data_IF_147159986841
#
_entry.id   IF_147159986841
#
_cell.length_a   1.000
_cell.length_b   1.000
_cell.length_c   1.000
_cell.angle_alpha   90.00
_cell.angle_beta   90.00
_cell.angle_gamma   90.00
#
_symmetry.space_group_name_H-M   'P 1'
#
loop_
_entity.id
_entity.type
_entity.pdbx_description
1 polymer ?
#
# COMPACT_ATOMS: atom_id res chain seq x y z
N UNK A 1 12.80 0.53 6.89
CA UNK A 1 11.34 1.44 7.08
C UNK A 1 10.97 1.97 5.63
N UNK A 2 11.72 3.05 5.24
CA UNK A 2 12.21 3.27 4.01
C UNK A 2 11.89 2.68 2.78
N UNK A 3 12.31 1.71 2.69
CA UNK A 3 12.40 0.56 1.58
C UNK A 3 11.18 -0.44 1.47
N UNK A 4 10.36 -0.71 2.50
CA UNK A 4 9.41 -1.30 2.93
C UNK A 4 7.72 -0.49 2.59
N UNK A 5 8.07 0.94 2.86
CA UNK A 5 7.19 1.58 2.29
C UNK A 5 7.52 1.65 0.62
N UNK A 6 8.37 1.81 0.49
CA UNK A 6 8.86 2.53 -0.85
C UNK A 6 8.33 1.87 -2.23
N UNK A 7 8.72 0.12 -1.79
CA UNK A 7 8.15 -1.14 -2.23
C UNK A 7 6.72 -1.47 -2.28
N UNK A 8 5.82 -1.20 -0.82
CA UNK A 8 4.94 -1.67 -1.25
C UNK A 8 4.05 -0.19 -1.75
N UNK A 9 4.72 0.80 -1.67
CA UNK A 9 3.83 2.23 -2.38
C UNK A 9 3.82 1.68 -3.94
N UNK A 10 4.84 1.61 -3.95
CA UNK A 10 5.09 1.53 -6.25
C UNK A 10 4.32 0.28 -6.60
N UNK A 11 4.96 -0.41 -6.00
CA UNK A 11 4.36 -2.21 -6.68
C UNK A 11 2.78 -2.23 -6.07
N UNK A 12 2.26 -1.39 -4.90
CA UNK A 12 0.45 -1.72 -4.65
C UNK A 12 -0.47 -1.75 -5.90
N UNK A 13 -0.43 -0.91 -7.02
CA UNK A 13 -1.30 -0.90 -7.85
C UNK A 13 -1.18 -1.61 -8.87
N UNK A 14 -0.34 -2.65 -8.51
CA UNK A 14 -0.56 -3.22 -10.20
C UNK A 14 -1.77 -4.62 -10.44
N UNK A 15 -2.61 -4.89 -8.95
CA UNK A 15 -3.90 -5.44 -9.07
C UNK A 15 -4.84 -4.39 -10.18
N UNK A 16 -4.79 -3.31 -9.15
CA UNK A 16 -5.87 -2.13 -10.27
C UNK A 16 -5.37 -2.13 -12.05
N UNK A 17 -4.32 -1.87 -11.88
CA UNK A 17 -3.89 -1.32 -13.42
C UNK A 17 -3.81 -2.70 -14.30
N UNK A 18 -3.63 -4.28 -13.46
CA UNK A 18 -3.72 -5.54 -14.47
C UNK A 18 -5.67 -5.60 -14.59
N UNK A 19 -6.09 -5.02 -13.95
CA UNK A 19 -8.37 -5.23 -14.00
C UNK A 19 -7.95 -4.09 -14.80
N UNK A 20 -7.61 -2.87 -15.03
CA UNK A 20 -8.18 -1.80 -16.02
C UNK A 20 -7.68 -2.90 -16.89
N UNK A 21 -6.73 -3.04 -17.70
CA UNK A 21 -5.80 -3.56 -18.84
C UNK A 21 -6.81 -4.54 -19.35
N UNK A 22 -6.77 -5.44 -18.24
CA UNK A 22 -7.99 -6.56 -19.27
C UNK A 22 -9.22 -6.26 -18.95
N UNK A 23 -10.08 -5.20 -19.08
CA UNK A 23 -11.22 -4.61 -19.03
C UNK A 23 -11.62 -3.63 -19.77
N UNK A 24 -10.14 -3.24 -20.42
CA UNK A 24 -10.04 -2.58 -21.57
C UNK A 24 -10.96 -0.79 -21.25
N UNK A 25 -10.77 -0.45 -20.11
CA UNK A 25 -10.79 0.45 -18.50
C UNK A 25 -9.13 1.18 -18.50
N UNK A 26 -9.42 2.49 -18.23
CA UNK A 26 -8.14 3.58 -18.19
C UNK A 26 -7.20 3.05 -17.03
N UNK A 27 -6.29 2.56 -17.50
CA UNK A 27 -5.26 2.33 -16.20
C UNK A 27 -4.96 3.75 -15.39
N UNK A 28 -5.08 4.68 -16.29
CA UNK A 28 -4.47 5.69 -14.76
C UNK A 28 -5.89 6.64 -13.89
N UNK A 29 -7.12 5.77 -13.99
CA UNK A 29 -8.64 5.86 -13.97
C UNK A 29 -8.44 5.77 -12.25
N UNK A 30 -7.76 5.46 -11.16
CA UNK A 30 -7.33 5.36 -10.20
C UNK A 30 -6.29 6.41 -9.33
N UNK A 31 -5.18 6.83 -10.44
CA UNK A 31 -4.31 7.75 -10.35
C UNK A 31 -5.07 9.16 -10.29
N UNK A 32 -6.23 9.53 -11.72
CA UNK A 32 -6.46 10.46 -11.43
C UNK A 32 -7.62 10.79 -10.41
N UNK A 33 -8.44 9.50 -10.26
CA UNK A 33 -9.02 9.68 -8.66
C UNK A 33 -8.19 10.11 -7.28
N UNK A 34 -7.06 9.69 -7.49
CA UNK A 34 -6.26 10.28 -5.87
C UNK A 34 -5.88 11.21 -6.17
N UNK A 35 -5.22 11.81 -7.23
CA UNK A 35 -4.97 13.53 -7.28
C UNK A 35 -5.99 14.32 -7.45
N UNK A 36 -7.49 13.92 -7.96
CA UNK A 36 -8.64 14.16 -7.21
C UNK A 36 -8.75 14.40 -5.91
N UNK A 37 -8.43 14.43 -4.85
CA UNK A 37 -8.60 14.04 -3.57
C UNK A 37 -7.88 15.75 -2.96
N UNK A 38 -6.91 16.28 -3.83
CA UNK A 38 -6.06 17.26 -3.30
C UNK A 38 -6.27 18.28 -4.41
N UNK A 39 -6.72 18.21 -5.85
CA UNK A 39 -7.07 18.96 -6.44
C UNK A 39 -8.23 18.67 -7.35
N UNK A 40 -9.01 19.86 -8.15
CA UNK A 40 -10.16 19.50 -8.99
C UNK A 40 -9.42 18.08 -10.31
N UNK A 41 -10.48 17.57 -10.53
CA UNK A 41 -10.69 16.57 -11.58
C UNK A 41 -10.50 17.55 -12.80
N UNK A 42 -10.30 18.82 -12.92
CA UNK A 42 -10.37 19.80 -14.54
C UNK A 42 -8.58 20.38 -14.39
N UNK A 43 -7.93 20.04 -12.97
CA UNK A 43 -6.36 20.59 -13.34
C UNK A 43 -5.66 19.56 -14.36
N UNK A 44 -4.22 20.30 -14.39
CA UNK A 44 -3.80 19.57 -15.72
C UNK A 44 -3.41 18.26 -15.63
N UNK A 45 -3.17 17.37 -16.46
CA UNK A 45 -3.57 16.08 -16.01
C UNK A 45 -1.39 15.78 -15.69
N UNK A 46 -0.45 16.52 -15.47
CA UNK A 46 0.56 16.49 -15.12
C UNK A 46 0.27 17.07 -13.27
N UNK A 47 -0.72 17.73 -12.89
CA UNK A 47 -0.76 18.54 -11.57
C UNK A 47 -1.96 17.00 -10.90
N UNK A 48 -2.50 16.57 -11.40
CA UNK A 48 -3.18 15.59 -11.15
C UNK A 48 -2.18 14.51 -10.87
N UNK A 49 -1.63 13.60 -11.85
CA UNK A 49 -0.27 12.83 -11.45
C UNK A 49 0.58 13.20 -10.42
N UNK A 50 1.13 14.81 -10.07
CA UNK A 50 1.75 14.92 -8.97
C UNK A 50 0.90 14.97 -7.59
N UNK A 51 -0.20 15.11 -7.63
CA UNK A 51 -1.01 15.62 -6.42
C UNK A 51 -1.35 13.89 -5.88
N UNK A 52 -1.61 12.58 -6.92
CA UNK A 52 -1.63 11.31 -6.61
C UNK A 52 -1.00 10.65 -6.40
N UNK A 53 0.34 11.20 -6.61
CA UNK A 53 1.96 10.63 -5.77
C UNK A 53 2.09 10.91 -4.56
N UNK A 54 1.81 12.55 -3.97
CA UNK A 54 1.81 12.99 -2.84
C UNK A 54 0.63 12.31 -1.51
N UNK A 55 -0.60 12.55 -2.71
CA UNK A 55 -1.84 11.70 -1.80
C UNK A 55 -1.72 10.27 -1.45
N UNK A 56 -1.33 9.43 -2.38
CA UNK A 56 -0.98 8.12 -2.19
C UNK A 56 0.49 7.54 -1.30
N UNK A 57 1.42 8.79 -1.63
CA UNK A 57 2.88 8.24 -0.77
C UNK A 57 2.44 8.68 0.60
N UNK A 58 1.61 9.77 1.16
CA UNK A 58 1.44 9.91 2.30
C UNK A 58 0.51 9.37 2.90
N UNK A 59 -0.75 8.71 2.08
CA UNK A 59 -1.62 7.64 2.58
C UNK A 59 -0.87 6.48 3.73
N UNK A 60 -0.01 5.78 2.39
CA UNK A 60 0.83 4.67 1.89
C UNK A 60 1.91 4.46 3.39
N UNK A 61 2.65 6.03 3.80
CA UNK A 61 3.42 6.63 4.66
C UNK A 61 2.82 6.18 5.75
N UNK A 62 1.24 7.20 6.29
CA UNK A 62 1.11 6.89 7.44
C UNK A 62 0.87 5.11 7.85
N UNK A 63 -0.29 4.89 6.89
CA UNK A 63 -0.11 3.29 6.94
C UNK A 63 1.05 2.70 7.82
N UNK A 64 2.33 2.87 6.80
CA UNK A 64 3.45 2.19 6.90
C UNK A 64 4.06 1.99 8.27
N UNK A 65 3.71 3.51 8.94
CA UNK A 65 4.17 3.87 10.11
C UNK A 65 3.39 3.21 10.83
N UNK A 66 2.21 2.91 11.03
CA UNK A 66 1.11 2.48 11.80
C UNK A 66 1.54 0.98 12.24
N UNK A 67 1.42 0.10 10.88
CA UNK A 67 1.74 -1.02 10.85
C UNK A 67 3.07 -1.41 11.41
N UNK A 68 4.08 -0.41 11.62
CA UNK A 68 5.33 -0.80 11.46
C UNK A 68 5.40 -0.75 13.55
N UNK A 69 4.31 -0.14 14.12
CA UNK A 69 4.24 0.08 15.42
C UNK A 69 3.43 -0.97 16.46
N UNK A 70 2.52 -1.55 15.22
CA UNK A 70 1.52 -1.89 15.59
C UNK A 70 1.56 -3.53 15.79
N UNK A 71 1.99 -3.61 14.04
CA UNK A 71 2.33 -5.18 14.03
C UNK A 71 2.57 -6.16 14.98
N UNK A 72 2.32 -7.29 15.23
CA UNK A 72 2.89 -8.32 16.00
C UNK A 72 4.46 -8.69 15.33
N UNK A 73 5.50 -9.31 15.99
CA UNK A 73 6.70 -9.15 15.30
C UNK A 73 7.01 -10.74 14.75
N UNK A 74 5.98 -11.77 15.63
CA UNK A 74 5.63 -13.03 15.35
C UNK A 74 4.41 -12.87 14.16
N UNK A 75 4.73 -13.39 13.17
CA UNK A 75 3.79 -13.40 12.29
C UNK A 75 3.44 -12.35 11.40
N UNK A 76 4.12 -11.49 11.33
CA UNK A 76 3.98 -10.46 11.03
C UNK A 76 3.64 -10.38 8.94
N UNK A 77 3.69 -11.59 8.66
CA UNK A 77 2.73 -11.21 7.44
C UNK A 77 1.31 -11.42 7.45
N UNK A 78 1.15 -12.42 7.79
CA UNK A 78 -0.72 -12.70 7.72
C UNK A 78 -1.63 -11.58 8.73
N UNK A 79 -0.46 -11.06 9.81
CA UNK A 79 -1.16 -9.91 9.97
C UNK A 79 -1.24 -8.16 9.39
N UNK A 80 -0.30 -8.61 8.29
CA UNK A 80 -0.07 -7.01 7.62
C UNK A 80 -1.42 -7.28 6.63
N UNK A 81 -1.63 -8.77 6.59
CA UNK A 81 -2.39 -8.88 4.99
C UNK A 81 -4.22 -8.53 6.09
N UNK A 82 -3.87 -9.19 7.24
CA UNK A 82 -5.54 -9.12 8.19
C UNK A 82 -5.37 -7.52 8.29
N UNK A 83 -4.77 -6.59 8.50
CA UNK A 83 -4.71 -5.63 8.88
C UNK A 83 -5.10 -4.61 7.94
N UNK A 84 -4.52 -5.18 6.22
CA UNK A 84 -4.48 -3.95 5.12
C UNK A 84 -5.66 -4.37 4.35
N UNK A 85 -6.36 -5.60 4.86
CA UNK A 85 -8.05 -5.70 4.78
C UNK A 85 -8.50 -4.91 5.02
N UNK A 86 -8.48 -4.93 6.96
CA UNK A 86 -9.57 -4.12 7.27
C UNK A 86 -8.96 -2.26 7.10
N UNK A 87 -8.21 -1.94 6.59
CA UNK A 87 -7.66 -1.22 6.12
C UNK A 87 -8.53 -0.30 4.38
N UNK A 88 -8.30 -1.69 3.69
CA UNK A 88 -8.94 -1.25 2.91
C UNK A 88 -10.66 -0.86 2.89
N UNK A 89 -11.02 -1.66 3.69
CA UNK A 89 -12.30 -1.20 3.99
C UNK A 89 -12.65 0.14 4.76
N UNK A 90 -11.89 0.37 5.52
CA UNK A 90 -11.75 1.37 6.34
C UNK A 90 -11.74 2.64 5.18
N UNK A 91 -11.01 2.47 4.65
CA UNK A 91 -10.34 3.72 3.18
C UNK A 91 -11.35 3.44 2.14
N UNK A 92 -11.72 2.31 1.78
CA UNK A 92 -12.89 2.72 0.73
C UNK A 92 -14.10 2.76 0.68
N UNK A 93 -15.01 1.95 2.15
CA UNK A 93 -15.81 2.01 2.30
C UNK A 93 -16.77 2.89 3.20
N UNK A 94 -15.76 3.50 4.31
CA UNK A 94 -16.07 4.34 5.35
C UNK A 94 -15.54 6.05 4.93
N UNK A 95 -14.44 5.86 4.56
CA UNK A 95 -13.68 7.27 4.38
C UNK A 95 -14.19 7.89 3.06
N UNK A 96 -13.68 7.11 1.93
CA UNK A 96 -13.83 7.20 0.75
C UNK A 96 -15.04 8.01 0.16
N UNK A 97 -16.45 7.15 0.43
CA UNK A 97 -18.57 7.82 -0.11
C UNK A 97 -17.96 9.20 0.11
N UNK A 98 -17.94 9.71 1.55
CA UNK A 98 -18.21 10.53 2.09
C UNK A 98 -16.98 12.32 1.79
N UNK A 99 -15.70 11.60 2.10
CA UNK A 99 -14.97 12.70 1.38
C UNK A 99 -14.02 12.87 0.14
N UNK A 100 -14.49 11.74 -0.67
CA UNK A 100 -13.63 11.42 -2.11
C UNK A 100 -14.41 10.56 -2.95
N UNK A 101 -15.31 11.17 -3.11
CA UNK A 101 -16.38 10.86 -4.15
C UNK A 101 -15.64 10.44 -5.70
N UNK A 102 -14.49 10.86 -6.18
CA UNK A 102 -13.87 10.28 -7.21
C UNK A 102 -13.56 9.13 -6.81
N UNK A 103 -12.84 8.10 -5.75
CA UNK A 103 -11.79 7.27 -4.96
C UNK A 103 -12.99 6.39 -5.09
N UNK A 104 -14.33 6.74 -4.51
CA UNK A 104 -15.65 6.16 -4.08
C UNK A 104 -16.36 5.40 -5.37
N UNK A 105 -15.76 5.96 -6.45
CA UNK A 105 -16.49 5.32 -7.80
C UNK A 105 -15.96 4.39 -8.59
N UNK A 106 -14.65 4.23 -8.04
CA UNK A 106 -13.23 3.03 -8.43
C UNK A 106 -13.74 1.77 -8.47
N UNK A 107 -13.82 0.98 -9.14
CA UNK A 107 -14.49 -0.75 -8.35
C UNK A 107 -13.53 -1.12 -7.52
N UNK A 108 -14.29 -1.71 -6.81
CA UNK A 108 -13.96 -1.88 -5.39
C UNK A 108 -12.98 -2.91 -5.55
N UNK A 109 -13.14 -3.74 -5.96
CA UNK A 109 -12.29 -5.68 -5.48
C UNK A 109 -10.91 -5.18 -6.45
N UNK A 110 -10.66 -4.16 -7.63
CA UNK A 110 -9.11 -4.38 -7.60
C UNK A 110 -8.69 -3.11 -6.79
N UNK A 111 -9.25 -2.21 -6.33
CA UNK A 111 -8.81 -1.30 -4.70
C UNK A 111 -7.93 -1.86 -3.77
N UNK A 112 -9.32 -3.27 -3.62
CA UNK A 112 -9.19 -3.94 -1.97
C UNK A 112 -7.85 -5.09 -2.75
N UNK A 113 -7.79 -5.00 -3.96
CA UNK A 113 -6.52 -6.22 -3.80
C UNK A 113 -5.50 -5.31 -4.08
N UNK A 114 -5.18 -4.10 -4.54
CA UNK A 114 -3.75 -2.75 -4.32
C UNK A 114 -3.81 -3.22 -2.69
N UNK A 115 -4.69 -2.91 -1.60
CA UNK A 115 -4.77 -3.04 -0.27
C UNK A 115 -3.66 -4.03 0.18
N UNK A 116 -4.26 -5.43 -0.76
CA UNK A 116 -3.90 -6.81 -0.07
C UNK A 116 -2.18 -7.07 -0.56
N UNK A 117 -1.78 -6.13 -2.14
CA UNK A 117 -0.33 -5.87 -2.17
C UNK A 117 0.19 -5.45 -1.29
N UNK A 118 -0.06 -3.92 -0.97
CA UNK A 118 0.34 -3.24 -0.64
C UNK A 118 1.00 -4.12 1.20
N UNK A 119 -0.22 -4.67 1.58
CA UNK A 119 0.32 -5.54 3.03
C UNK A 119 0.98 -6.61 2.31
N UNK A 120 0.94 -7.12 1.61
CA UNK A 120 1.97 -8.31 1.31
C UNK A 120 3.33 -7.85 1.23
N UNK A 121 3.46 -6.95 0.22
CA UNK A 121 4.57 -6.07 -0.20
C UNK A 121 5.34 -5.84 1.56
N UNK A 122 4.79 -4.74 2.28
CA UNK A 122 4.93 -4.43 3.74
C UNK A 122 5.58 -5.53 4.58
N UNK A 123 4.33 -6.62 4.55
CA UNK A 123 4.72 -7.28 5.98
C UNK A 123 5.94 -8.71 5.26
N UNK A 124 6.09 -8.92 3.71
CA UNK A 124 7.08 -9.54 3.89
C UNK A 124 8.53 -8.82 3.29
N UNK A 125 8.28 -7.07 3.57
CA UNK A 125 10.27 -6.67 3.64
C UNK A 125 10.40 -6.54 4.92
N UNK A 126 8.88 -6.21 5.91
CA UNK A 126 9.43 -6.99 7.27
C UNK A 126 10.05 -7.90 7.72
N UNK A 127 9.19 -9.18 7.59
CA UNK A 127 9.71 -10.70 7.71
C UNK A 127 10.67 -10.37 7.25
N UNK A 128 11.46 -10.31 6.27
CA UNK A 128 12.98 -10.75 5.48
C UNK A 128 13.88 -10.18 6.41
N UNK A 129 13.54 -8.45 6.95
CA UNK A 129 14.40 -7.44 7.42
C UNK A 129 14.79 -8.24 9.14
N UNK A 130 13.08 -8.31 9.70
CA UNK A 130 13.57 -9.46 10.77
C UNK A 130 13.86 -10.70 10.79
N UNK A 131 13.78 -11.57 10.10
CA UNK A 131 15.01 -12.68 9.69
C UNK A 131 16.30 -12.61 9.40
N UNK A 132 16.76 -11.11 8.78
CA UNK A 132 17.97 -11.15 8.37
C UNK A 132 18.84 -10.66 9.99
N UNK A 133 17.70 -9.86 10.69
CA UNK A 133 18.41 -9.34 12.00
C UNK A 133 18.87 -10.26 13.13
N UNK A 134 17.95 -11.51 12.80
CA UNK A 134 18.67 -13.17 13.87
C UNK A 134 19.43 -13.66 13.62
N UNK A 135 19.46 -13.43 11.97
CA UNK A 135 20.60 -14.05 11.48
C UNK A 135 21.78 -13.44 11.94
N UNK A 136 21.46 -12.08 11.95
CA UNK A 136 23.56 -11.66 12.09
C UNK A 136 23.47 -11.39 13.49
N UNK A 137 22.73 -11.77 14.40
CA UNK A 137 22.72 -11.73 16.45
C UNK A 137 23.32 -12.93 16.49
N UNK A 138 23.35 -13.88 15.90
CA UNK A 138 23.72 -15.37 16.34
C UNK A 138 25.18 -15.42 16.59
N UNK A 139 25.71 -15.99 17.46
CA UNK A 139 27.49 -16.38 17.60
C UNK A 139 27.74 -17.17 16.43
N UNK A 140 29.03 -16.51 15.92
CA UNK A 140 29.88 -17.69 15.08
C UNK A 140 28.92 -19.24 15.51
N UNK A 141 28.81 -20.07 14.40
CA UNK A 141 29.14 -21.41 14.85
C UNK A 141 30.50 -21.89 14.34
N UNK A 142 31.01 -22.71 15.41
CA UNK A 142 32.74 -23.14 16.08
C UNK A 142 33.69 -21.82 16.02
N UNK A 143 33.16 -21.85 17.88
CA UNK A 143 35.20 -21.73 18.84
C UNK A 143 35.47 -23.14 19.15
N UNK A 144 36.52 -23.49 18.24
CA UNK A 144 36.73 -24.73 18.95
C UNK A 144 37.18 -24.42 20.25
N UNK A 145 36.40 -25.94 21.24
CA UNK A 145 36.66 -25.83 22.87
C UNK A 145 38.63 -26.78 22.83
#
# INVERSE_FOLDING_TARGET
MFWAWLIATVFSGIPSTAYALLTDADPMEATWAAGGMLLSMSAPPVQLFMAAGVAHGTVSAFWTLVFSRLLPRRHVLPWALAGSAAVALLDLRLIAPPLFPSVAALAFWPQFADHLMWGALLGGTLRWRLARASRRGAPPADAPT
#
